data_IF_813194464000
#
_entry.id   IF_813194464000
#
_cell.length_a   1.000
_cell.length_b   1.000
_cell.length_c   1.000
_cell.angle_alpha   90.00
_cell.angle_beta   90.00
_cell.angle_gamma   90.00
#
_symmetry.space_group_name_H-M   'P 1'
#
loop_
_entity.id
_entity.type
_entity.pdbx_description
1 polymer ?
#
# COMPACT_ATOMS: atom_id res chain seq x y z
N UNK A 1 -11.80 -10.09 -3.50
CA UNK A 1 -11.42 -9.00 -2.90
C UNK A 1 -10.44 -9.31 -4.00
N UNK A 2 -9.78 -8.21 -4.45
CA UNK A 2 -8.95 -7.98 -5.22
C UNK A 2 -7.53 -7.33 -5.28
N UNK A 3 -6.61 -7.58 -5.48
CA UNK A 3 -5.14 -7.31 -4.43
C UNK A 3 -4.22 -7.08 -5.61
N UNK A 4 -4.44 -6.10 -5.94
CA UNK A 4 -3.79 -4.84 -7.04
C UNK A 4 -2.44 -4.51 -6.74
N UNK A 5 -1.92 -4.69 -5.74
CA UNK A 5 -0.38 -4.13 -5.15
C UNK A 5 -0.19 -5.01 -4.14
N UNK A 6 0.89 -5.68 -3.56
CA UNK A 6 1.52 -6.34 -3.00
C UNK A 6 3.38 -5.78 -2.85
N UNK A 7 3.64 -5.26 -1.91
CA UNK A 7 4.91 -3.75 -2.06
C UNK A 7 5.34 -4.41 -0.35
N UNK A 8 6.52 -4.70 -0.54
CA UNK A 8 7.32 -4.91 0.84
C UNK A 8 8.10 -3.61 1.13
N UNK A 9 8.06 -3.56 2.64
CA UNK A 9 8.19 -1.98 2.82
C UNK A 9 8.20 -2.12 4.62
N UNK A 10 9.49 -1.91 5.02
CA UNK A 10 9.77 -2.33 6.49
C UNK A 10 9.08 -0.94 7.38
N UNK A 11 9.37 0.40 6.78
CA UNK A 11 8.44 1.34 7.48
C UNK A 11 7.27 1.46 7.21
N UNK A 12 6.43 0.43 6.52
CA UNK A 12 5.36 0.13 6.39
C UNK A 12 3.82 1.44 5.51
N UNK A 13 3.62 2.39 6.60
CA UNK A 13 3.55 3.85 6.36
C UNK A 13 4.52 4.92 6.87
N UNK A 14 4.57 5.82 5.76
CA UNK A 14 5.56 6.43 6.26
C UNK A 14 5.47 7.18 5.19
N UNK A 15 5.49 9.08 5.62
CA UNK A 15 5.22 10.27 4.92
C UNK A 15 4.79 10.03 3.61
N UNK A 16 4.92 10.59 2.77
CA UNK A 16 4.05 10.40 0.94
C UNK A 16 3.99 9.34 0.17
N UNK A 17 4.67 8.17 0.47
CA UNK A 17 5.23 7.20 -0.50
C UNK A 17 3.63 6.65 -0.24
N UNK A 18 3.55 6.23 0.67
CA UNK A 18 1.86 5.10 0.40
C UNK A 18 0.64 5.76 0.40
N UNK A 19 0.61 7.08 0.24
CA UNK A 19 -0.30 7.95 -0.52
C UNK A 19 -0.39 7.66 -1.83
N UNK A 20 1.47 7.88 -1.99
CA UNK A 20 1.59 7.91 -4.09
C UNK A 20 1.06 6.26 -4.24
N UNK A 21 1.11 5.04 -3.59
CA UNK A 21 1.10 3.95 -4.10
C UNK A 21 -0.06 3.71 -3.98
N UNK A 22 -0.88 4.21 -2.84
CA UNK A 22 -2.46 3.81 -2.80
C UNK A 22 -3.28 4.51 -4.03
N UNK A 23 -2.17 5.57 -4.90
CA UNK A 23 -3.53 6.17 -5.73
C UNK A 23 -3.16 5.16 -7.43
N UNK A 24 -1.75 5.00 -6.96
CA UNK A 24 -1.47 4.20 -8.34
C UNK A 24 -1.80 2.57 -8.22
N UNK A 25 -1.77 2.43 -7.40
CA UNK A 25 -2.68 0.93 -7.28
C UNK A 25 -4.57 0.90 -7.33
N UNK A 26 -4.90 2.47 -7.03
CA UNK A 26 -6.22 2.58 -6.92
C UNK A 26 -6.89 1.93 -6.20
N UNK A 27 -6.49 1.21 -4.48
CA UNK A 27 -6.49 0.60 -3.62
C UNK A 27 -7.52 1.56 -3.07
N UNK A 28 -8.65 0.59 -2.41
CA UNK A 28 -9.83 0.96 -1.11
C UNK A 28 -9.06 0.63 0.16
N UNK A 29 -8.49 -0.05 0.02
CA UNK A 29 -7.89 -1.24 1.38
C UNK A 29 -6.10 -1.32 1.49
N UNK A 30 -5.80 -1.06 2.44
CA UNK A 30 -4.16 -1.72 2.62
C UNK A 30 -4.58 -2.45 3.78
N UNK A 31 -3.44 -3.63 3.82
CA UNK A 31 -3.50 -4.73 4.74
C UNK A 31 -2.52 -4.73 4.73
N UNK A 32 -1.52 -4.83 5.96
CA UNK A 32 -0.51 -5.13 6.50
C UNK A 32 -0.47 -6.44 6.62
N UNK A 33 0.10 -7.49 6.76
CA UNK A 33 0.92 -8.84 7.22
C UNK A 33 2.30 -8.48 7.71
N UNK A 34 1.95 -9.00 9.05
CA UNK A 34 2.96 -9.12 9.92
C UNK A 34 3.00 -10.69 10.49
#
# INVERSE_FOLDING_TARGET
MNITLARIDDRLIHGQVTTVWSKVANAQRIIICQ
#
